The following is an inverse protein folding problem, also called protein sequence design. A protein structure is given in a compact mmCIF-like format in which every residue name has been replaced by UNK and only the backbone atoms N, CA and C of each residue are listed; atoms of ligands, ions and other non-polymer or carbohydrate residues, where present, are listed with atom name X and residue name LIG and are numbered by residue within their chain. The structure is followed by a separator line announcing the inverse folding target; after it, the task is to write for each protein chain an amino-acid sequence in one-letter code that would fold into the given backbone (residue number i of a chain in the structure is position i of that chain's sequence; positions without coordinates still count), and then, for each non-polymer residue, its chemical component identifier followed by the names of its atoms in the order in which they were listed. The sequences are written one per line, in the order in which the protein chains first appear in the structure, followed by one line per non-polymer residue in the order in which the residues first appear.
data_IF_065709521942
#
_entry.id   IF_065709521942
#
_cell.length_a   1.000
_cell.length_b   1.000
_cell.length_c   1.000
_cell.angle_alpha   90.00
_cell.angle_beta   90.00
_cell.angle_gamma   90.00
#
_symmetry.space_group_name_H-M   'P 1'
#
loop_
_entity.id
_entity.type
_entity.pdbx_description
1 polymer ?
#
# COMPACT_ATOMS: atom_id res chain seq x y z
N UNK A 1 4.02 -5.52 -13.81
CA UNK A 1 4.54 -4.48 -12.60
C UNK A 1 3.47 -4.42 -11.55
N UNK A 2 4.18 -5.42 -10.71
CA UNK A 2 3.81 -5.69 -9.17
C UNK A 2 2.99 -4.48 -8.20
N UNK A 3 2.18 -4.28 -7.97
CA UNK A 3 1.64 -3.34 -7.32
C UNK A 3 1.18 -3.52 -5.90
N UNK A 4 1.77 -3.62 -4.72
CA UNK A 4 1.88 -3.43 -3.37
C UNK A 4 1.16 -2.21 -3.00
N UNK A 5 0.27 -2.50 -1.52
CA UNK A 5 -0.47 -1.25 -1.00
C UNK A 5 -0.29 -1.80 1.03
N UNK A 6 0.05 -0.77 1.25
CA UNK A 6 -0.02 -1.16 2.68
C UNK A 6 -1.41 -0.40 3.38
N UNK A 7 -2.13 -1.55 3.70
CA UNK A 7 -3.48 -0.82 4.57
C UNK A 7 -3.68 -1.33 5.92
N UNK A 8 -3.92 -0.33 6.87
CA UNK A 8 -3.93 -0.34 8.03
C UNK A 8 -5.17 -1.02 8.79
N UNK A 9 -5.12 -1.74 9.45
CA UNK A 9 -6.03 -2.77 9.43
C UNK A 9 -7.17 -1.76 10.96
N UNK A 10 -6.61 -0.69 11.48
CA UNK A 10 -7.38 -0.54 12.62
C UNK A 10 -8.47 0.80 11.63
N UNK A 11 -8.49 1.16 10.78
CA UNK A 11 -9.23 2.08 10.36
C UNK A 11 -8.79 1.71 8.97
N UNK A 12 -8.79 0.73 8.41
CA UNK A 12 -8.69 0.83 6.95
C UNK A 12 -8.18 1.23 5.96
N UNK A 13 -7.38 2.80 6.17
CA UNK A 13 -6.82 3.97 5.53
C UNK A 13 -5.77 2.65 4.65
N UNK A 14 -5.16 3.42 3.70
CA UNK A 14 -3.89 2.58 2.69
C UNK A 14 -2.90 4.06 3.37
N UNK A 15 -1.96 3.56 3.33
CA UNK A 15 -0.55 4.48 3.08
C UNK A 15 0.17 4.44 1.90
N UNK A 16 -0.29 5.30 1.45
CA UNK A 16 0.53 5.85 -0.02
C UNK A 16 1.49 6.73 -0.16
N UNK A 17 2.83 6.56 -1.03
CA UNK A 17 3.64 7.64 -0.85
C UNK A 17 3.30 8.62 -1.79
N UNK A 18 3.07 10.07 -1.46
CA UNK A 18 2.77 11.15 -1.64
C UNK A 18 3.35 11.78 -3.08
N UNK A 19 2.94 11.71 -4.54
CA UNK A 19 3.68 12.26 -5.26
C UNK A 19 3.94 13.49 -5.82
N UNK A 20 3.08 14.78 -4.42
CA UNK A 20 3.74 15.89 -4.07
C UNK A 20 5.08 16.44 -3.21
N UNK A 21 4.33 15.66 -1.99
CA UNK A 21 5.95 15.99 -1.09
C UNK A 21 6.47 14.98 -0.64
N UNK A 22 6.28 13.66 -1.02
CA UNK A 22 7.06 13.09 -1.09
C UNK A 22 7.17 12.04 0.54
N UNK A 23 6.74 12.59 1.41
CA UNK A 23 5.99 11.62 2.46
C UNK A 23 4.94 10.99 2.09
N UNK A 24 4.47 9.62 2.45
CA UNK A 24 3.26 9.03 2.50
C UNK A 24 2.27 9.61 3.50
N UNK A 25 1.44 9.18 3.01
CA UNK A 25 0.03 10.07 2.93
C UNK A 25 -0.97 8.66 3.59
N UNK A 26 -1.88 8.76 4.47
CA UNK A 26 -2.86 7.90 5.18
C UNK A 26 -4.05 8.32 4.25
N UNK A 27 -4.59 7.75 3.28
CA UNK A 27 -5.85 7.70 2.47
C UNK A 27 -7.13 7.22 2.90
N UNK A 28 -8.33 7.27 2.67
CA UNK A 28 -9.28 6.23 1.81
C UNK A 28 -9.24 5.77 0.86
N UNK A 29 -8.89 6.63 -0.55
CA UNK A 29 -9.06 5.85 -1.24
C UNK A 29 -8.16 5.97 -2.58
N UNK A 30 -7.88 4.78 -2.95
CA UNK A 30 -6.36 5.01 -3.70
C UNK A 30 -6.86 5.20 -5.04
N UNK A 31 -7.74 5.41 -5.50
CA UNK A 31 -8.47 6.71 -6.73
C UNK A 31 -7.88 8.10 -6.68
N UNK A 32 -7.97 8.32 -5.57
CA UNK A 32 -7.38 10.25 -5.66
C UNK A 32 -6.75 10.37 -5.36
N UNK A 33 -5.64 9.46 -4.74
CA UNK A 33 -3.99 9.32 -4.57
C UNK A 33 -3.22 8.70 -6.11
N UNK A 34 -3.94 8.98 -7.16
CA UNK A 34 -3.72 8.59 -8.51
C UNK A 34 -3.05 6.87 -8.64
N UNK A 35 -3.30 6.14 -7.57
CA UNK A 35 -3.15 4.47 -7.81
C UNK A 35 -1.37 4.72 -6.91
N UNK A 36 -1.36 5.16 -5.33
CA UNK A 36 0.00 5.39 -5.14
C UNK A 36 0.38 3.93 -4.52
N UNK A 37 0.45 3.00 -5.57
CA UNK A 37 1.39 1.27 -5.19
C UNK A 37 2.60 1.85 -5.26
N UNK A 38 3.14 0.62 -4.82
CA UNK A 38 4.86 0.57 -4.46
C UNK A 38 5.18 -0.64 -5.40
N UNK A 39 6.04 -0.46 -6.18
CA UNK A 39 6.38 -1.43 -7.45
C UNK A 39 6.71 -3.02 -6.61
N UNK A 40 7.51 -2.79 -5.10
CA UNK A 40 8.10 -4.51 -4.95
C UNK A 40 7.51 -4.47 -3.67
N UNK A 41 7.19 -5.62 -2.50
CA UNK A 41 7.06 -6.00 -1.65
C UNK A 41 7.74 -5.29 -0.33
N UNK A 42 9.57 -5.49 -0.71
CA UNK A 42 10.11 -4.67 0.14
C UNK A 42 9.90 -3.18 0.58
N UNK A 43 9.88 -2.60 -0.76
CA UNK A 43 9.43 -1.16 -0.26
C UNK A 43 8.19 -1.17 0.93
N UNK A 44 6.91 -1.43 0.11
CA UNK A 44 6.02 -1.87 1.01
C UNK A 44 6.10 -2.12 2.63
N UNK A 45 7.04 -3.50 2.96
CA UNK A 45 7.73 -3.41 3.83
C UNK A 45 8.16 -2.41 5.06
N UNK A 46 9.06 -1.63 4.30
CA UNK A 46 9.80 -0.22 4.97
C UNK A 46 9.33 0.80 4.89
N UNK A 47 7.93 1.17 3.92
CA UNK A 47 7.25 2.32 4.13
C UNK A 47 6.11 1.71 5.57
N UNK A 48 5.55 0.51 5.41
CA UNK A 48 4.90 0.56 6.86
C UNK A 48 5.80 0.18 8.16
N UNK A 49 7.21 0.02 7.89
CA UNK A 49 7.71 0.00 9.48
C UNK A 49 8.24 1.24 9.46
N UNK A 50 8.36 1.83 8.57
CA UNK A 50 8.77 3.44 8.48
C UNK A 50 8.03 4.68 9.25
N UNK A 51 6.53 4.35 8.61
CA UNK A 51 5.49 4.86 8.65
C UNK A 51 4.23 4.61 9.07
N UNK A 52 3.96 3.41 9.54
CA UNK A 52 3.16 2.91 10.31
C UNK A 52 3.30 3.19 12.03
N UNK A 53 2.57 3.83 12.86
CA UNK A 53 2.05 3.63 14.57
C UNK A 53 2.85 2.78 14.94
N UNK A 54 3.44 2.77 15.93
CA UNK A 54 4.19 1.43 16.59
C UNK A 54 2.71 1.04 17.56
N UNK A 55 2.26 -0.60 17.18
CA UNK A 55 1.07 -1.06 17.44
C UNK A 55 -0.06 -0.24 16.58
N UNK A 56 -0.21 -0.25 15.56
CA UNK A 56 -0.82 0.06 14.42
C UNK A 56 -1.00 -1.45 13.59
N UNK A 57 -1.93 -2.06 13.28
CA UNK A 57 -1.92 -3.20 12.71
C UNK A 57 -2.02 -3.08 11.13
N UNK A 58 -0.98 -3.26 10.27
CA UNK A 58 -0.88 -2.90 8.92
C UNK A 58 -0.82 -4.34 8.41
N UNK A 59 -1.30 -4.22 6.93
CA UNK A 59 -1.69 -5.35 6.06
C UNK A 59 -0.85 -4.85 4.73
N UNK A 60 0.15 -5.21 4.12
CA UNK A 60 0.51 -5.46 2.67
C UNK A 60 -0.46 -6.24 2.02
N UNK A 61 -1.21 -5.73 0.85
CA UNK A 61 -1.86 -6.30 -0.12
C UNK A 61 -0.96 -5.92 -0.93
N UNK A 62 -1.16 -6.59 -1.99
CA UNK A 62 -0.29 -7.41 -3.49
C UNK A 62 -2.08 -7.28 -4.05
N UNK A 63 -2.06 -6.32 -5.11
CA UNK A 63 -3.29 -5.82 -6.19
C UNK A 63 -2.84 -6.68 -7.61
N UNK A 64 -1.83 -7.34 -7.65
CA UNK A 64 -1.49 -8.20 -8.84
C UNK A 64 -1.96 -9.57 -8.19
N UNK A 65 -1.72 -10.16 -7.21
CA UNK A 65 -2.40 -11.42 -6.51
C UNK A 65 -4.13 -11.12 -6.33
N UNK A 66 -4.55 -10.06 -5.94
CA UNK A 66 -5.78 -9.48 -5.57
C UNK A 66 -6.79 -9.78 -7.17
N UNK A 67 -6.01 -9.49 -8.11
CA UNK A 67 -6.71 -9.59 -9.83
C UNK A 67 -6.87 -10.99 -10.04
N UNK A 68 -5.86 -12.37 -9.57
CA UNK A 68 -6.05 -13.38 -10.27
C UNK A 68 -6.53 -14.25 -9.49
N UNK A 69 -8.07 -14.56 -10.03
CA UNK A 69 -8.55 -15.87 -9.79
C UNK A 69 -8.01 -16.85 -11.45
N UNK A 70 -7.10 -16.32 -11.79
CA UNK A 70 -6.62 -17.30 -13.09
C UNK A 70 -5.80 -16.33 -13.65
N UNK A 71 -4.45 -16.92 -13.67
CA UNK A 71 -3.55 -16.17 -14.88
C UNK A 71 -2.14 -16.88 -14.66
N UNK A 72 -2.17 -18.63 -14.45
CA UNK A 72 -1.30 -19.58 -14.74
C UNK A 72 -1.60 -19.87 -16.02
N UNK A 73 -0.56 -19.25 -17.36
CA UNK A 73 -0.50 -20.20 -18.38
C UNK A 73 0.89 -19.98 -19.10
#
# INVERSE_FOLDING_TARGET
MARYLVQSLRTGRFLVPSMLDGCPEWICSLREAGGGVVGDVSSALDLASDWAEEGEPVCVIDLDRLGTSDDYE
#
